data_IF_322501249234
#
_entry.id   IF_322501249234
#
_cell.length_a   1.000
_cell.length_b   1.000
_cell.length_c   1.000
_cell.angle_alpha   90.00
_cell.angle_beta   90.00
_cell.angle_gamma   90.00
#
_symmetry.space_group_name_H-M   'P 1'
#
loop_
_entity.id
_entity.type
_entity.pdbx_description
1 polymer ?
#
# COMPACT_ATOMS: atom_id res chain seq x y z
N UNK A 1 27.46 -49.16 52.69
CA UNK A 1 27.94 -48.39 52.17
C UNK A 1 27.66 -47.67 50.68
N UNK A 2 26.48 -48.26 49.70
CA UNK A 2 26.41 -47.53 48.44
C UNK A 2 25.26 -46.52 48.53
N UNK A 3 24.59 -46.41 49.46
CA UNK A 3 23.14 -45.68 49.58
C UNK A 3 23.33 -43.87 50.03
N UNK A 4 24.98 -43.79 50.61
CA UNK A 4 25.33 -42.39 50.76
C UNK A 4 26.24 -41.71 49.46
N UNK A 5 26.30 -42.59 48.70
CA UNK A 5 26.76 -41.52 46.77
C UNK A 5 25.66 -41.30 46.12
N UNK A 6 24.66 -42.04 46.03
CA UNK A 6 23.43 -41.51 45.62
C UNK A 6 22.45 -40.28 45.90
N UNK A 7 22.60 -40.14 47.30
CA UNK A 7 22.24 -38.42 48.13
C UNK A 7 23.25 -37.40 48.12
N UNK A 8 24.60 -37.41 47.62
CA UNK A 8 25.44 -36.14 47.29
C UNK A 8 25.00 -35.60 45.59
N UNK A 9 24.37 -36.51 44.78
CA UNK A 9 23.77 -35.82 43.63
C UNK A 9 22.45 -34.82 43.77
N UNK A 10 21.27 -34.98 44.89
CA UNK A 10 20.60 -34.27 45.24
C UNK A 10 20.80 -33.09 46.08
N UNK A 11 22.04 -33.05 46.46
CA UNK A 11 21.79 -31.77 47.33
C UNK A 11 23.04 -30.29 46.89
N UNK A 12 23.17 -30.36 45.46
CA UNK A 12 23.86 -29.33 44.82
C UNK A 12 22.55 -28.20 44.65
N UNK A 13 22.05 -27.51 45.74
CA UNK A 13 21.73 -26.10 45.52
C UNK A 13 20.47 -25.72 45.86
N UNK A 14 19.87 -26.00 47.10
CA UNK A 14 18.81 -24.99 47.10
C UNK A 14 19.10 -23.33 47.35
N UNK A 15 19.00 -22.43 46.82
CA UNK A 15 19.27 -21.08 46.99
C UNK A 15 18.04 -20.08 47.16
N UNK A 16 17.86 -18.99 47.82
CA UNK A 16 16.74 -18.51 47.94
C UNK A 16 16.45 -17.59 47.23
N UNK A 17 15.39 -16.95 46.65
CA UNK A 17 15.05 -16.17 46.01
C UNK A 17 15.59 -14.54 46.39
N UNK A 18 16.64 -14.09 45.95
CA UNK A 18 17.03 -12.93 46.12
C UNK A 18 16.06 -11.57 45.37
N UNK A 19 15.70 -10.72 45.65
CA UNK A 19 14.84 -9.61 45.50
C UNK A 19 16.25 -8.63 44.61
N UNK A 20 15.99 -8.13 43.35
CA UNK A 20 16.58 -8.07 42.68
C UNK A 20 17.95 -7.93 41.59
N UNK A 21 17.85 -8.05 40.58
CA UNK A 21 19.01 -8.00 39.77
C UNK A 21 19.60 -9.13 39.10
N UNK A 22 19.24 -8.56 37.54
CA UNK A 22 19.00 -9.55 36.41
C UNK A 22 18.76 -10.62 36.02
N UNK A 23 17.05 -10.36 36.11
CA UNK A 23 16.72 -11.84 34.74
C UNK A 23 17.14 -11.01 33.64
N UNK A 24 18.40 -12.14 32.70
CA UNK A 24 18.80 -11.89 31.73
C UNK A 24 17.07 -13.44 30.98
N UNK A 25 16.04 -12.95 31.22
CA UNK A 25 14.89 -13.21 30.28
C UNK A 25 15.67 -13.43 29.27
N UNK A 26 15.87 -14.73 28.75
CA UNK A 26 15.95 -14.70 26.83
C UNK A 26 14.22 -14.71 26.75
N UNK A 27 14.54 -13.45 25.93
CA UNK A 27 13.27 -13.24 25.50
C UNK A 27 13.19 -13.99 24.40
N UNK A 28 12.25 -14.77 23.47
CA UNK A 28 12.35 -15.05 22.50
C UNK A 28 12.31 -13.86 21.51
N UNK A 29 13.15 -13.82 20.94
CA UNK A 29 13.86 -13.26 19.79
C UNK A 29 12.46 -12.77 18.92
N UNK A 30 11.82 -11.54 19.01
CA UNK A 30 10.54 -11.41 18.46
C UNK A 30 10.95 -11.15 16.88
N UNK A 31 11.00 -12.36 16.23
CA UNK A 31 10.42 -12.35 14.92
C UNK A 31 9.35 -10.83 14.57
N UNK A 32 9.81 -10.69 13.20
CA UNK A 32 9.03 -9.66 12.70
C UNK A 32 7.50 -9.95 12.46
N UNK A 33 7.51 -11.52 12.49
CA UNK A 33 6.27 -11.86 12.35
C UNK A 33 5.14 -11.58 13.59
N UNK A 34 5.42 -11.37 14.61
CA UNK A 34 4.39 -11.00 15.59
C UNK A 34 4.18 -9.48 15.96
N UNK A 35 4.86 -8.63 15.28
CA UNK A 35 4.65 -7.28 15.48
C UNK A 35 3.38 -7.04 14.10
N UNK A 36 3.42 -7.70 12.69
CA UNK A 36 2.70 -7.34 11.68
C UNK A 36 0.71 -7.87 12.35
N UNK A 37 0.74 -9.25 12.87
CA UNK A 37 0.10 -9.58 13.23
C UNK A 37 -0.86 -8.88 13.76
N UNK A 38 -0.31 -8.38 15.15
CA UNK A 38 -0.89 -7.40 16.65
C UNK A 38 -1.93 -5.78 15.70
N UNK A 39 -0.66 -5.29 14.68
CA UNK A 39 -1.38 -4.36 13.74
C UNK A 39 -2.81 -4.59 13.09
N UNK A 40 -2.37 -5.94 12.50
CA UNK A 40 -3.88 -6.35 11.51
C UNK A 40 -5.06 -6.50 12.36
N UNK A 41 -4.99 -7.54 13.69
CA UNK A 41 -5.65 -7.68 14.24
C UNK A 41 -6.42 -6.63 15.27
N UNK A 42 -5.07 -5.43 15.53
CA UNK A 42 -5.67 -3.72 16.21
C UNK A 42 -6.93 -3.66 15.06
N UNK A 43 -6.59 -3.64 13.68
CA UNK A 43 -7.58 -3.09 12.58
C UNK A 43 -8.63 -3.51 12.62
N UNK A 44 -8.98 -4.83 12.88
CA UNK A 44 -10.36 -5.64 12.69
C UNK A 44 -10.46 -6.05 13.62
N UNK A 45 -9.96 -5.83 14.86
CA UNK A 45 -10.87 -5.75 16.43
C UNK A 45 -11.15 -5.08 17.38
N UNK A 46 -10.76 -3.55 17.03
CA UNK A 46 -11.25 -2.20 16.86
C UNK A 46 -11.44 -1.99 19.01
N UNK A 47 -10.10 -1.57 19.03
CA UNK A 47 -10.43 -0.91 20.53
C UNK A 47 -11.02 -0.15 20.61
N UNK A 48 -12.64 0.45 21.21
CA UNK A 48 -13.30 2.00 21.10
C UNK A 48 -12.62 2.34 22.50
N UNK A 49 -11.57 3.68 22.26
CA UNK A 49 -10.96 4.90 23.14
C UNK A 49 -11.61 5.83 22.76
N UNK A 50 -12.61 6.15 23.98
CA UNK A 50 -13.08 7.74 24.30
C UNK A 50 -11.94 8.51 24.79
N UNK A 51 -11.81 9.38 24.78
CA UNK A 51 -11.11 10.68 25.94
C UNK A 51 -11.84 11.76 25.69
N UNK A 52 -11.37 12.72 26.37
CA UNK A 52 -12.67 13.94 26.43
C UNK A 52 -11.69 15.13 26.46
N UNK A 53 -12.31 16.48 26.89
CA UNK A 53 -12.45 17.58 26.65
C UNK A 53 -11.20 18.22 27.34
N UNK A 54 -11.03 19.67 26.64
CA UNK A 54 -9.92 20.54 26.92
C UNK A 54 -10.83 22.42 26.16
N UNK A 55 -10.70 23.03 26.96
CA UNK A 55 -11.70 24.02 26.67
C UNK A 55 -10.77 25.77 26.76
N UNK A 56 -10.98 26.79 25.93
CA UNK A 56 -10.83 27.94 26.80
C UNK A 56 -10.27 29.22 25.65
N UNK A 57 -10.84 30.42 25.86
CA UNK A 57 -10.19 32.03 25.21
C UNK A 57 -10.26 32.04 24.02
N UNK A 58 -11.16 33.21 23.79
CA UNK A 58 -11.44 34.79 23.20
C UNK A 58 -11.01 34.92 22.32
N UNK A 59 -12.32 35.65 21.37
CA UNK A 59 -12.71 36.88 21.40
C UNK A 59 -11.94 38.16 21.30
N UNK A 60 -11.55 38.30 19.67
CA UNK A 60 -11.95 39.73 18.98
C UNK A 60 -11.16 39.84 17.71
N UNK A 61 -11.59 39.49 16.58
CA UNK A 61 -11.40 39.53 15.42
C UNK A 61 -12.48 39.52 14.80
N UNK A 62 -13.39 40.76 14.60
CA UNK A 62 -14.91 40.55 14.62
C UNK A 62 -15.14 41.36 13.18
N UNK A 63 -14.48 41.62 12.82
CA UNK A 63 -15.05 42.18 10.86
C UNK A 63 -14.46 41.76 9.86
N UNK A 64 -13.48 41.34 9.79
CA UNK A 64 -12.60 40.83 8.47
C UNK A 64 -12.93 38.89 8.97
N UNK A 65 -12.53 38.65 9.99
CA UNK A 65 -12.96 37.43 10.16
C UNK A 65 -14.44 36.96 9.60
N UNK A 66 -15.56 37.64 9.21
CA UNK A 66 -16.61 36.87 8.76
C UNK A 66 -16.77 36.40 7.12
N UNK A 67 -16.15 37.31 6.36
CA UNK A 67 -15.95 36.36 5.24
C UNK A 67 -14.89 35.54 4.65
N UNK A 68 -13.74 35.26 5.67
CA UNK A 68 -12.89 33.93 5.51
C UNK A 68 -13.71 33.12 6.31
N UNK A 69 -14.66 33.05 6.95
CA UNK A 69 -15.86 32.10 7.83
C UNK A 69 -16.13 31.77 7.23
N UNK A 70 -16.81 32.49 5.85
CA UNK A 70 -17.69 32.03 4.82
C UNK A 70 -17.40 31.32 4.09
N UNK A 71 -15.87 31.72 3.28
CA UNK A 71 -14.83 30.23 2.67
C UNK A 71 -14.43 29.42 3.34
N UNK A 72 -14.02 29.13 4.91
CA UNK A 72 -14.39 27.98 5.67
C UNK A 72 -15.33 27.60 6.14
N UNK A 73 -16.46 28.13 5.99
CA UNK A 73 -17.56 27.06 6.18
C UNK A 73 -18.39 26.60 5.17
N UNK A 74 -17.60 26.65 3.59
CA UNK A 74 -18.15 26.07 2.33
C UNK A 74 -16.81 25.02 2.33
N UNK A 75 -15.69 25.14 2.91
CA UNK A 75 -14.69 24.20 2.65
C UNK A 75 -14.83 22.84 3.71
N UNK A 76 -15.16 23.48 4.90
CA UNK A 76 -15.59 22.46 5.92
C UNK A 76 -16.70 21.99 5.63
N UNK A 77 -17.83 22.52 4.71
CA UNK A 77 -19.06 21.85 4.22
C UNK A 77 -18.73 20.68 2.85
N UNK A 78 -17.44 21.05 2.52
CA UNK A 78 -16.84 20.05 1.43
C UNK A 78 -16.40 19.18 2.10
N UNK A 79 -15.43 19.49 3.31
CA UNK A 79 -14.25 18.31 3.86
C UNK A 79 -15.65 17.25 4.80
N UNK A 80 -17.15 18.08 5.34
CA UNK A 80 -18.16 17.19 5.48
C UNK A 80 -18.77 16.34 4.58
N UNK A 81 -19.30 16.54 3.16
CA UNK A 81 -19.39 16.26 2.31
C UNK A 81 -18.51 15.16 1.69
N UNK A 82 -17.50 15.22 1.59
CA UNK A 82 -16.72 14.05 1.77
C UNK A 82 -16.84 13.16 2.59
N UNK A 83 -16.43 13.78 4.22
CA UNK A 83 -16.72 12.63 5.37
C UNK A 83 -18.08 11.88 5.36
N UNK A 84 -19.02 12.38 4.76
CA UNK A 84 -20.47 11.73 5.03
C UNK A 84 -20.08 10.59 3.58
N UNK A 85 -19.43 10.67 2.54
CA UNK A 85 -19.54 10.44 1.35
C UNK A 85 -18.45 8.70 2.08
N UNK A 86 -17.81 8.46 2.58
CA UNK A 86 -16.85 7.95 3.50
C UNK A 86 -17.66 6.76 4.50
N UNK A 87 -18.46 7.85 5.42
CA UNK A 87 -19.30 7.29 6.53
C UNK A 87 -20.21 6.35 5.80
N UNK A 88 -20.64 6.63 4.61
CA UNK A 88 -21.55 5.23 4.10
C UNK A 88 -21.09 4.04 3.68
N UNK A 89 -19.82 3.93 3.40
CA UNK A 89 -18.87 3.14 3.17
C UNK A 89 -18.58 2.27 4.19
N UNK A 90 -18.52 2.72 5.34
CA UNK A 90 -18.53 2.65 6.92
C UNK A 90 -19.80 1.47 7.13
N UNK A 91 -20.59 1.76 6.76
CA UNK A 91 -21.78 1.18 6.74
C UNK A 91 -21.99 0.04 6.15
N UNK A 92 -21.70 -0.33 4.61
CA UNK A 92 -21.06 -1.34 4.09
C UNK A 92 -20.40 -2.49 4.68
N UNK A 93 -19.35 -1.63 5.64
CA UNK A 93 -17.99 -2.61 6.58
C UNK A 93 -19.08 -3.24 7.51
N UNK A 94 -20.36 -2.68 7.90
CA UNK A 94 -21.30 -4.12 8.68
C UNK A 94 -21.53 -5.63 8.05
N UNK A 95 -21.42 -5.45 6.69
CA UNK A 95 -21.21 -6.33 5.77
C UNK A 95 -20.63 -7.87 5.82
N UNK A 96 -19.51 -7.21 5.86
CA UNK A 96 -18.05 -7.33 6.35
C UNK A 96 -17.86 -8.57 7.18
N UNK A 97 -18.46 -8.06 8.43
CA UNK A 97 -18.64 -8.41 10.16
C UNK A 97 -19.87 -9.79 9.86
N UNK A 98 -20.90 -9.89 8.71
CA UNK A 98 -21.53 -11.37 8.74
C UNK A 98 -20.53 -12.19 7.65
N UNK A 99 -20.27 -12.11 6.92
CA UNK A 99 -18.86 -12.54 6.35
C UNK A 99 -18.01 -13.64 7.26
N UNK A 100 -17.76 -12.49 8.35
CA UNK A 100 -16.61 -13.56 9.78
C UNK A 100 -17.66 -14.31 10.73
N UNK A 101 -18.93 -14.30 10.54
CA UNK A 101 -19.62 -14.94 11.39
C UNK A 101 -19.65 -17.00 11.24
N UNK A 102 -19.74 -16.78 9.49
CA UNK A 102 -19.23 -18.26 9.45
C UNK A 102 -18.01 -18.81 10.03
N UNK A 103 -17.72 -19.95 10.44
CA UNK A 103 -16.47 -20.91 11.02
C UNK A 103 -15.59 -21.38 9.39
N UNK A 104 -16.67 -21.76 8.44
CA UNK A 104 -15.64 -22.14 6.96
C UNK A 104 -14.99 -20.66 6.70
N UNK A 105 -15.64 -19.35 6.38
CA UNK A 105 -15.13 -18.38 5.85
C UNK A 105 -13.79 -17.86 7.09
N UNK A 106 -14.20 -17.66 7.61
CA UNK A 106 -13.19 -17.71 9.10
C UNK A 106 -11.89 -18.25 8.42
N UNK A 107 -11.94 -19.76 8.42
CA UNK A 107 -10.82 -20.52 8.46
C UNK A 107 -10.21 -20.25 6.53
N UNK A 108 -10.93 -20.00 5.79
CA UNK A 108 -10.49 -19.53 4.76
C UNK A 108 -9.59 -18.07 4.30
N UNK A 109 -10.50 -16.99 5.19
CA UNK A 109 -9.47 -15.94 5.59
C UNK A 109 -8.64 -15.71 6.07
N UNK A 110 -8.38 -16.35 6.98
CA UNK A 110 -7.31 -16.90 8.48
C UNK A 110 -6.01 -17.10 7.16
N UNK A 111 -6.50 -18.14 6.46
CA UNK A 111 -4.89 -18.96 5.12
C UNK A 111 -5.02 -17.93 4.33
N UNK A 112 -5.52 -17.13 3.75
CA UNK A 112 -5.68 -16.51 2.94
C UNK A 112 -4.75 -15.38 3.30
N UNK A 113 -4.89 -14.78 4.73
CA UNK A 113 -3.74 -13.36 5.40
C UNK A 113 -2.33 -13.88 5.93
N UNK A 114 -2.48 -15.60 6.25
CA UNK A 114 -1.30 -16.28 6.18
C UNK A 114 -0.40 -16.12 4.93
N UNK A 115 -1.06 -16.72 4.22
CA UNK A 115 -0.28 -16.13 2.64
C UNK A 115 0.63 -15.48 2.06
N UNK A 116 -0.62 -14.18 2.94
CA UNK A 116 0.39 -13.08 2.48
C UNK A 116 1.59 -12.47 3.69
N UNK A 117 2.23 -13.33 4.40
CA UNK A 117 3.81 -13.47 4.45
C UNK A 117 4.54 -13.87 3.93
N UNK A 118 4.12 -15.06 2.38
CA UNK A 118 5.26 -15.34 1.42
C UNK A 118 5.08 -14.38 0.37
N UNK A 119 4.12 -13.65 0.25
CA UNK A 119 3.70 -13.05 -1.24
C UNK A 119 4.87 -11.24 -0.83
N UNK A 120 4.95 -10.91 0.03
CA UNK A 120 6.04 -9.91 -0.23
C UNK A 120 7.27 -9.49 -0.82
N UNK A 121 8.14 -10.69 -0.81
CA UNK A 121 9.29 -10.96 -1.46
C UNK A 121 8.95 -10.79 -3.23
N UNK A 122 7.85 -11.81 -3.49
CA UNK A 122 7.33 -11.59 -4.90
C UNK A 122 6.80 -10.23 -5.47
N UNK A 123 6.22 -9.61 -4.27
CA UNK A 123 6.03 -8.36 -4.89
C UNK A 123 6.71 -6.97 -5.05
N UNK A 124 7.84 -7.30 -4.13
CA UNK A 124 9.23 -6.49 -4.67
C UNK A 124 10.07 -6.52 -5.72
N UNK A 125 9.96 -8.18 -6.44
CA UNK A 125 10.32 -8.18 -7.39
C UNK A 125 9.72 -7.79 -8.54
N UNK A 126 8.04 -8.04 -8.70
CA UNK A 126 7.48 -7.18 -9.14
C UNK A 126 7.10 -5.53 -9.14
N UNK A 127 6.86 -5.34 -8.27
CA UNK A 127 7.64 -3.89 -8.01
C UNK A 127 8.94 -3.07 -8.65
N UNK A 128 10.12 -4.02 -8.50
CA UNK A 128 11.63 -3.48 -9.12
C UNK A 128 10.97 -3.91 -10.47
N UNK A 129 10.22 -4.39 -11.17
CA UNK A 129 10.53 -4.78 -12.37
C UNK A 129 9.73 -3.34 -12.88
N UNK A 130 8.32 -3.16 -12.31
CA UNK A 130 7.43 -1.90 -12.96
C UNK A 130 8.69 -0.71 -12.53
N UNK A 131 9.30 -0.62 -11.89
CA UNK A 131 10.50 0.83 -11.68
C UNK A 131 10.82 0.59 -12.72
N UNK A 132 11.76 -0.52 -13.26
CA UNK A 132 12.65 0.03 -14.38
C UNK A 132 11.98 0.10 -15.81
N UNK A 133 11.03 -0.56 -15.94
CA UNK A 133 10.01 -0.23 -17.25
C UNK A 133 9.21 0.69 -17.20
N UNK A 134 9.16 1.23 -15.95
CA UNK A 134 8.65 3.23 -15.97
C UNK A 134 9.46 4.24 -16.56
N UNK A 135 10.65 3.99 -15.63
CA UNK A 135 11.98 4.89 -16.05
C UNK A 135 11.90 4.68 -17.37
N UNK A 136 12.14 3.46 -17.91
CA UNK A 136 12.91 2.94 -19.55
C UNK A 136 11.26 3.77 -20.45
N UNK A 137 10.29 3.42 -20.12
CA UNK A 137 9.28 4.18 -20.83
C UNK A 137 9.17 5.26 -20.76
N UNK A 138 9.37 5.99 -19.54
CA UNK A 138 9.53 8.08 -19.80
C UNK A 138 9.94 8.14 -20.47
N UNK A 139 11.55 7.33 -20.84
CA UNK A 139 12.57 8.16 -21.11
C UNK A 139 12.80 7.85 -22.73
N UNK A 140 11.92 6.93 -23.50
CA UNK A 140 11.85 6.91 -24.89
C UNK A 140 10.45 7.37 -25.17
N UNK A 141 9.08 6.80 -24.65
CA UNK A 141 8.29 7.83 -24.78
C UNK A 141 7.48 8.79 -24.18
N UNK A 142 8.23 9.26 -23.12
CA UNK A 142 7.32 10.56 -22.56
C UNK A 142 7.71 12.03 -23.56
N UNK A 143 7.91 11.96 -25.03
CA UNK A 143 7.84 13.15 -25.73
C UNK A 143 6.22 12.91 -26.47
N UNK A 144 5.75 11.65 -27.00
CA UNK A 144 4.23 11.77 -27.43
C UNK A 144 3.31 12.34 -27.07
N UNK A 145 2.77 13.19 -27.98
CA UNK A 145 1.73 14.17 -28.02
C UNK A 145 0.30 13.38 -27.28
N UNK A 146 -0.41 14.40 -26.29
CA UNK A 146 -1.46 13.85 -25.58
C UNK A 146 -2.80 14.03 -26.28
N UNK A 147 -3.66 12.59 -27.17
CA UNK A 147 -4.28 12.84 -28.05
C UNK A 147 -5.33 12.04 -27.05
N UNK A 148 -6.69 12.71 -26.80
CA UNK A 148 -7.79 11.62 -26.31
C UNK A 148 -8.51 10.95 -27.47
N UNK A 149 -8.16 11.01 -28.70
CA UNK A 149 -8.63 9.93 -29.45
C UNK A 149 -7.85 8.90 -29.51
N UNK A 150 -6.43 8.34 -29.07
CA UNK A 150 -5.33 7.63 -28.86
C UNK A 150 -5.59 7.15 -27.62
N UNK A 151 -4.86 5.15 -27.81
CA UNK A 151 -4.61 5.54 -26.24
C UNK A 151 -3.62 6.32 -25.33
N UNK A 152 -3.23 6.87 -25.94
CA UNK A 152 -2.25 7.93 -24.92
C UNK A 152 -2.74 8.97 -25.12
N UNK A 153 -3.34 8.79 -23.50
CA UNK A 153 -4.30 10.37 -23.16
C UNK A 153 -3.58 11.13 -21.99
N UNK A 154 -4.48 12.14 -21.65
CA UNK A 154 -4.14 13.00 -19.95
C UNK A 154 -3.83 11.94 -19.23
N UNK A 155 -4.65 10.96 -19.06
CA UNK A 155 -4.62 10.16 -18.23
C UNK A 155 -3.80 9.04 -18.30
N UNK A 156 -3.53 8.04 -19.31
CA UNK A 156 -2.92 7.53 -20.03
C UNK A 156 -1.84 7.83 -20.45
N UNK A 157 -0.30 8.06 -19.77
CA UNK A 157 0.78 8.52 -20.51
C UNK A 157 2.04 8.08 -19.86
N UNK A 158 3.31 8.44 -20.35
CA UNK A 158 4.45 8.13 -19.91
C UNK A 158 4.96 9.66 -19.56
N UNK A 159 4.65 10.75 -19.34
CA UNK A 159 5.16 12.36 -18.79
C UNK A 159 5.65 11.86 -17.61
N UNK A 160 5.18 11.00 -16.79
CA UNK A 160 5.25 11.21 -15.22
C UNK A 160 5.42 10.10 -14.64
N UNK A 161 6.30 9.54 -13.61
CA UNK A 161 6.79 7.96 -12.85
C UNK A 161 5.43 7.43 -12.98
N UNK A 162 4.21 8.21 -11.98
CA UNK A 162 3.01 7.29 -11.61
C UNK A 162 2.35 7.34 -12.75
N UNK A 163 2.37 7.98 -13.57
CA UNK A 163 1.35 7.81 -14.90
C UNK A 163 2.01 6.28 -15.73
N UNK A 164 3.31 6.45 -15.94
CA UNK A 164 3.51 5.42 -16.75
C UNK A 164 3.63 4.31 -15.78
N UNK A 165 3.67 4.02 -14.30
CA UNK A 165 3.23 3.13 -13.39
C UNK A 165 1.94 2.59 -13.74
N UNK A 166 0.70 3.34 -13.81
CA UNK A 166 -0.30 3.14 -14.19
C UNK A 166 -1.00 2.76 -15.34
N UNK A 167 0.26 2.96 -16.37
CA UNK A 167 -0.24 2.89 -17.50
C UNK A 167 0.34 1.08 -17.40
N UNK A 168 1.41 1.00 -16.67
CA UNK A 168 2.29 -0.05 -16.95
C UNK A 168 1.82 -1.41 -16.28
N UNK A 169 0.55 -0.99 -15.04
CA UNK A 169 -0.79 -1.31 -14.06
C UNK A 169 -1.49 -2.27 -14.79
N UNK A 170 -2.29 -0.79 -15.81
CA UNK A 170 -3.19 -1.41 -16.93
C UNK A 170 -2.86 -2.72 -17.95
N UNK A 171 -1.50 -2.34 -18.38
CA UNK A 171 -0.80 -3.32 -19.56
C UNK A 171 -0.86 -4.95 -18.70
N UNK A 172 -0.57 -4.91 -17.30
CA UNK A 172 -0.35 -5.79 -16.61
C UNK A 172 -1.66 -6.79 -16.35
N UNK A 173 -2.33 -5.95 -16.56
CA UNK A 173 -3.81 -6.57 -16.10
C UNK A 173 -4.81 -7.03 -17.51
N UNK A 174 -3.80 -6.75 -18.76
CA UNK A 174 -4.00 -7.18 -20.27
C UNK A 174 -5.05 -6.52 -20.39
N UNK A 175 -5.65 -4.71 -20.16
CA UNK A 175 -6.52 -4.34 -21.03
C UNK A 175 -5.71 -3.32 -22.09
N UNK A 176 -6.39 -3.45 -23.21
CA UNK A 176 -5.78 -2.95 -24.42
C UNK A 176 -4.78 -2.65 -24.33
N UNK A 177 -3.58 -3.39 -24.22
CA UNK A 177 -2.24 -3.00 -23.66
C UNK A 177 -1.51 -2.79 -25.11
N UNK A 178 -2.34 -4.19 -26.23
CA UNK A 178 -1.59 -3.65 -27.93
C UNK A 178 -1.74 -2.41 -28.74
N UNK A 179 -3.12 -1.49 -28.05
CA UNK A 179 -3.70 -0.54 -28.59
C UNK A 179 -2.50 0.57 -28.40
N UNK A 180 -2.19 0.27 -26.74
CA UNK A 180 -0.90 1.27 -25.92
C UNK A 180 0.02 1.39 -26.78
N UNK A 181 0.67 -0.28 -26.97
CA UNK A 181 1.64 -0.51 -27.86
C UNK A 181 1.61 0.21 -29.42
N UNK A 182 0.64 -0.35 -29.71
CA UNK A 182 0.53 0.69 -31.05
C UNK A 182 0.64 2.16 -31.24
N UNK A 183 0.07 2.81 -30.17
CA UNK A 183 0.25 4.25 -30.06
C UNK A 183 1.68 4.55 -29.64
N UNK A 184 2.58 3.72 -29.49
CA UNK A 184 4.01 4.44 -28.97
C UNK A 184 4.57 4.13 -30.13
N UNK A 185 4.30 3.52 -31.53
CA UNK A 185 5.09 2.38 -32.51
C UNK A 185 5.69 4.68 -33.09
N UNK A 186 6.81 4.33 -34.27
CA UNK A 186 7.08 5.59 -35.42
C UNK A 186 6.69 6.09 -35.63
N UNK A 187 6.64 7.26 -35.78
CA UNK A 187 5.55 8.20 -36.85
C UNK A 187 4.53 8.93 -35.87
N UNK A 188 4.27 9.11 -34.67
CA UNK A 188 3.59 9.11 -33.61
C UNK A 188 3.69 10.82 -32.99
N UNK A 189 2.97 12.02 -33.20
CA UNK A 189 2.51 13.11 -33.12
C UNK A 189 3.26 14.02 -31.65
N UNK A 190 4.46 14.68 -32.12
CA UNK A 190 5.22 14.91 -30.77
C UNK A 190 4.59 15.74 -29.96
N UNK A 191 4.81 15.93 -28.89
CA UNK A 191 4.24 17.33 -28.13
C UNK A 191 4.32 18.39 -28.54
N UNK A 192 4.17 19.63 -28.73
CA UNK A 192 4.52 20.77 -28.74
C UNK A 192 5.61 21.42 -28.01
N UNK A 193 6.15 20.89 -26.55
CA UNK A 193 6.83 21.40 -25.56
C UNK A 193 7.80 20.09 -26.05
N UNK A 194 8.18 19.85 -26.20
CA UNK A 194 8.93 18.69 -26.99
C UNK A 194 10.31 18.84 -28.21
N UNK A 195 11.53 19.10 -27.88
CA UNK A 195 12.59 19.72 -29.03
C UNK A 195 13.00 17.86 -29.67
N UNK A 196 11.64 17.20 -30.40
CA UNK A 196 11.47 16.09 -31.16
C UNK A 196 11.23 16.17 -32.46
N UNK A 197 12.03 15.59 -33.34
CA UNK A 197 11.23 15.87 -34.85
C UNK A 197 10.36 14.67 -34.99
N UNK A 198 11.09 13.13 -34.56
CA UNK A 198 10.44 11.96 -34.44
C UNK A 198 9.68 11.36 -32.89
N UNK A 199 8.64 11.29 -32.99
CA UNK A 199 8.06 10.59 -31.91
C UNK A 199 7.57 9.47 -31.90
N UNK A 200 7.51 8.29 -30.94
CA UNK A 200 7.56 7.04 -30.64
C UNK A 200 8.59 5.79 -31.05
N UNK A 201 8.58 5.13 -31.69
CA UNK A 201 9.63 3.65 -31.42
C UNK A 201 9.10 2.25 -31.51
N UNK A 202 9.76 1.51 -33.13
CA UNK A 202 9.18 0.28 -33.24
C UNK A 202 10.04 -0.40 -31.80
N UNK A 203 10.62 0.30 -31.10
CA UNK A 203 11.04 -0.32 -29.99
C UNK A 203 9.75 -1.04 -28.93
N UNK A 204 8.85 -0.57 -29.13
CA UNK A 204 7.50 -0.53 -28.31
C UNK A 204 6.99 -1.83 -28.89
N UNK A 205 7.35 -2.61 -29.48
CA UNK A 205 7.12 -4.15 -29.85
C UNK A 205 7.91 -5.21 -28.50
N UNK A 206 9.46 -4.85 -28.73
CA UNK A 206 10.29 -5.45 -27.61
C UNK A 206 9.69 -5.12 -26.31
N UNK A 207 9.63 -3.69 -26.37
CA UNK A 207 9.28 -3.16 -24.71
C UNK A 207 7.93 -4.06 -24.00
N UNK A 208 6.86 -3.80 -24.52
CA UNK A 208 5.89 -4.20 -24.19
C UNK A 208 5.29 -5.56 -24.38
N UNK A 209 5.83 -6.16 -25.63
CA UNK A 209 5.79 -7.66 -25.25
C UNK A 209 7.08 -8.14 -23.98
N UNK A 210 8.14 -7.95 -24.09
CA UNK A 210 8.86 -8.07 -23.01
C UNK A 210 8.25 -7.96 -21.16
N UNK A 211 7.85 -7.24 -21.60
CA UNK A 211 7.06 -6.70 -20.61
C UNK A 211 5.94 -7.87 -19.46
N UNK A 212 5.33 -7.97 -20.73
CA UNK A 212 3.99 -8.77 -20.51
C UNK A 212 4.56 -10.39 -20.02
N UNK A 213 5.29 -10.25 -20.96
CA UNK A 213 6.48 -11.84 -20.78
C UNK A 213 6.74 -12.02 -19.19
N UNK A 214 7.57 -10.98 -18.80
CA UNK A 214 7.77 -11.13 -17.64
C UNK A 214 7.21 -11.01 -16.19
N UNK A 215 5.98 -10.15 -16.58
CA UNK A 215 4.83 -10.04 -15.57
C UNK A 215 4.20 -11.17 -15.54
N UNK A 216 4.22 -12.00 -16.58
CA UNK A 216 3.38 -13.27 -16.51
C UNK A 216 3.98 -14.43 -15.57
N UNK A 217 5.26 -14.58 -15.97
CA UNK A 217 6.08 -15.31 -15.54
C UNK A 217 6.22 -15.13 -14.08
N UNK A 218 6.45 -14.15 -13.43
CA UNK A 218 6.82 -13.10 -12.23
C UNK A 218 5.39 -13.40 -11.14
#
# INVERSE_FOLDING_TARGET
MEMRRALQRLSVKKQPCPALGRLGCVLPEASSDVLFDLSLYALFFGTTARQGEVGGEQHLQLQEAGLRRLENSLSSLQNNFINLSFLRLFRAARLIKLLRQGYTIRILLWTFVQSFKALPYVCLLIAMLFFIYAIIGMQVFGNIALDDDTSINRHNNFRTFLQALMLLFRSATGEAWHEIMLSCLSNQACDEHANASECGSDFAYFYFVSFIFLCSFL
#
